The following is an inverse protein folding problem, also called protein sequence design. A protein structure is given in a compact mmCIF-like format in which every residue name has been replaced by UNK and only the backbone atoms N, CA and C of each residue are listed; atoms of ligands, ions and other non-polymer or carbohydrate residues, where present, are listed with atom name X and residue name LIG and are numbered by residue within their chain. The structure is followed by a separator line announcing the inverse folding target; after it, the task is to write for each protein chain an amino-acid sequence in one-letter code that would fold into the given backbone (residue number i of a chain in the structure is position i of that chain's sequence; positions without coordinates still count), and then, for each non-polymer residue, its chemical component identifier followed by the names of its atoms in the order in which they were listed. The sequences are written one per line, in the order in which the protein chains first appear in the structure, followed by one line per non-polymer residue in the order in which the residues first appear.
data_IF_476533876148
#
_entry.id   IF_476533876148
#
_cell.length_a   1.000
_cell.length_b   1.000
_cell.length_c   1.000
_cell.angle_alpha   90.00
_cell.angle_beta   90.00
_cell.angle_gamma   90.00
#
_symmetry.space_group_name_H-M   'P 1'
#
loop_
_entity.id
_entity.type
_entity.pdbx_description
1 polymer ?
#
# COMPACT_ATOMS: atom_id res chain seq x y z
N UNK A 1 9.79 -4.19 4.51
CA UNK A 1 8.99 -4.14 3.14
C UNK A 1 8.03 -2.90 3.49
N UNK A 2 8.17 -1.82 3.38
CA UNK A 2 7.04 -0.73 3.79
C UNK A 2 6.95 0.31 2.79
N UNK A 3 7.92 0.41 1.72
CA UNK A 3 8.12 1.66 0.51
C UNK A 3 6.46 1.30 -0.38
N UNK A 4 6.49 -0.30 -0.59
CA UNK A 4 5.92 -0.78 -1.59
C UNK A 4 4.61 -0.78 -1.47
N UNK A 5 4.08 -1.15 -0.07
CA UNK A 5 2.66 -0.58 0.34
C UNK A 5 2.15 0.95 1.00
N UNK A 6 2.82 1.31 1.35
CA UNK A 6 2.52 3.10 0.69
C UNK A 6 2.57 3.49 -0.25
N UNK A 7 3.07 2.87 -1.06
CA UNK A 7 3.29 3.59 -3.01
C UNK A 7 2.04 3.39 -3.14
N UNK A 8 0.83 1.94 -2.96
CA UNK A 8 -0.34 1.78 -3.38
C UNK A 8 -1.59 2.87 -3.01
N UNK A 9 -1.00 3.73 -1.82
CA UNK A 9 -2.09 4.17 -0.93
C UNK A 9 -1.98 5.64 -1.81
N UNK A 10 -1.10 5.86 -2.60
CA UNK A 10 -0.59 7.59 -2.46
C UNK A 10 -1.58 8.03 -3.44
N UNK A 11 -2.77 8.41 -3.18
CA UNK A 11 -3.65 9.64 -3.88
C UNK A 11 -4.56 10.33 -2.75
N UNK A 12 -5.26 11.46 -2.55
CA UNK A 12 -4.11 12.37 -3.21
C UNK A 12 -3.56 13.48 -2.45
N UNK A 13 -2.93 13.58 -1.26
CA UNK A 13 -2.46 14.50 -0.70
C UNK A 13 -1.70 15.02 -0.27
N UNK A 14 -1.03 15.48 -1.23
CA UNK A 14 0.22 16.09 -1.41
C UNK A 14 0.29 17.51 -1.96
N UNK A 15 -1.10 18.43 -2.16
CA UNK A 15 -1.02 19.46 -2.42
C UNK A 15 -2.42 20.84 -1.81
N UNK A 16 -2.85 20.11 -0.45
CA UNK A 16 -3.82 20.81 0.04
C UNK A 16 -3.73 21.91 1.41
N UNK A 17 -3.18 21.12 2.04
CA UNK A 17 -2.84 21.21 3.89
C UNK A 17 -1.84 22.05 3.73
N UNK A 18 -1.96 23.37 3.23
CA UNK A 18 -0.91 24.31 4.13
C UNK A 18 -1.60 25.65 3.92
N UNK A 19 -1.99 25.81 4.65
CA UNK A 19 -2.60 27.69 5.21
C UNK A 19 -2.83 27.98 6.61
N UNK A 20 -2.17 28.61 7.48
CA UNK A 20 -2.66 28.79 8.94
C UNK A 20 -4.10 29.55 8.86
N UNK A 21 -5.11 29.07 9.89
CA UNK A 21 -6.15 29.52 10.52
C UNK A 21 -6.93 29.06 11.45
N UNK A 22 -7.49 29.74 12.41
CA UNK A 22 -7.93 29.91 13.89
C UNK A 22 -8.91 29.59 13.98
N UNK A 23 -9.77 28.83 14.27
CA UNK A 23 -11.27 28.25 15.10
C UNK A 23 -12.48 29.09 14.54
N UNK A 24 -12.99 27.63 14.41
CA UNK A 24 -14.68 27.88 15.02
C UNK A 24 -15.24 26.71 14.90
N UNK A 25 -15.78 25.46 15.77
CA UNK A 25 -16.41 24.77 15.99
C UNK A 25 -17.78 24.67 15.71
N UNK A 26 -17.94 23.67 14.81
CA UNK A 26 -19.60 23.46 14.45
C UNK A 26 -19.62 22.00 13.69
N UNK A 27 -20.23 20.91 14.56
CA UNK A 27 -20.47 19.56 14.33
C UNK A 27 -20.75 18.87 13.58
N UNK A 28 -20.08 18.13 12.71
CA UNK A 28 -19.88 17.15 11.29
C UNK A 28 -19.97 15.83 11.91
N UNK A 29 -20.98 15.10 12.86
CA UNK A 29 -21.47 13.64 13.24
C UNK A 29 -21.77 12.96 12.67
N UNK A 30 -22.37 13.38 11.18
CA UNK A 30 -23.47 12.63 10.80
C UNK A 30 -23.48 11.95 9.20
N UNK A 31 -22.00 11.69 8.79
CA UNK A 31 -22.16 11.58 7.33
C UNK A 31 -21.27 10.30 6.94
N UNK A 32 -21.08 9.58 8.16
CA UNK A 32 -20.27 8.48 8.25
C UNK A 32 -21.20 7.11 7.86
N UNK A 33 -21.51 6.85 6.83
CA UNK A 33 -21.98 5.76 6.30
C UNK A 33 -22.61 5.35 5.19
N UNK A 34 -22.17 3.97 4.59
CA UNK A 34 -22.36 3.46 3.47
C UNK A 34 -21.50 4.04 2.07
N UNK A 35 -20.67 3.41 1.80
CA UNK A 35 -19.78 4.04 0.34
C UNK A 35 -20.19 3.07 -0.59
N UNK A 36 -21.61 2.13 -0.03
CA UNK A 36 -22.07 1.07 -1.06
C UNK A 36 -23.18 1.89 -2.08
N UNK A 37 -23.58 2.57 -1.51
CA UNK A 37 -25.46 2.84 -2.27
C UNK A 37 -25.77 4.46 -2.18
N UNK A 38 -24.31 5.10 -2.09
CA UNK A 38 -24.70 6.57 -2.63
C UNK A 38 -25.03 6.94 -3.45
N UNK A 39 -25.64 8.30 -3.83
CA UNK A 39 -25.97 8.74 -5.67
C UNK A 39 -25.05 9.96 -5.07
N UNK A 40 -23.75 9.79 -5.97
CA UNK A 40 -22.78 10.44 -6.23
C UNK A 40 -22.54 11.60 -7.61
N UNK A 41 -23.49 11.33 -7.88
CA UNK A 41 -24.21 12.51 -9.16
C UNK A 41 -23.47 11.73 -10.42
N UNK A 42 -23.61 12.27 -11.22
CA UNK A 42 -23.15 12.17 -12.61
C UNK A 42 -21.76 11.95 -12.57
N UNK A 43 -21.24 10.09 -13.55
CA UNK A 43 -20.06 9.75 -13.76
C UNK A 43 -19.71 10.29 -14.85
N UNK A 44 -17.90 11.67 -14.63
CA UNK A 44 -17.69 12.24 -15.81
C UNK A 44 -15.94 11.22 -16.35
N UNK A 45 -15.78 10.67 -15.05
CA UNK A 45 -14.33 10.35 -15.64
C UNK A 45 -14.49 8.79 -15.06
N UNK A 46 -13.81 8.01 -15.87
CA UNK A 46 -13.51 6.25 -15.46
C UNK A 46 -12.04 5.69 -16.05
N UNK A 47 -11.24 4.93 -15.22
CA UNK A 47 -10.03 4.23 -15.49
C UNK A 47 -10.33 2.85 -15.11
N UNK A 48 -9.74 2.20 -15.78
CA UNK A 48 -9.03 0.78 -14.70
C UNK A 48 -8.19 0.41 -15.60
N UNK A 49 -7.29 -0.46 -15.06
CA UNK A 49 -6.00 -1.48 -15.33
C UNK A 49 -6.45 -2.90 -14.90
N UNK A 50 -5.89 -4.06 -15.15
CA UNK A 50 -5.82 -5.51 -15.24
C UNK A 50 -4.54 -5.73 -15.40
N UNK A 51 -4.01 -6.35 -14.37
CA UNK A 51 -2.91 -7.26 -14.37
C UNK A 51 -3.24 -8.72 -14.29
N UNK A 52 -2.72 -9.17 -15.80
CA UNK A 52 -3.15 -10.91 -15.60
C UNK A 52 -4.38 -11.22 -15.23
N UNK A 53 -5.52 -10.78 -15.55
CA UNK A 53 -7.17 -10.96 -15.12
C UNK A 53 -7.07 -11.23 -13.62
N UNK A 54 -6.26 -10.73 -12.44
CA UNK A 54 -6.49 -11.10 -11.35
C UNK A 54 -6.05 -9.68 -10.27
N UNK A 55 -5.55 -8.48 -10.70
CA UNK A 55 -5.22 -7.33 -9.77
C UNK A 55 -6.24 -6.14 -11.34
N UNK A 56 -7.48 -5.85 -10.56
CA UNK A 56 -8.37 -4.66 -11.31
C UNK A 56 -7.94 -4.01 -10.23
N UNK A 57 -7.87 -2.72 -11.19
CA UNK A 57 -7.69 -1.29 -10.15
C UNK A 57 -8.75 -0.19 -10.98
N UNK A 58 -9.42 -0.28 -10.46
CA UNK A 58 -10.53 1.25 -10.91
C UNK A 58 -10.45 2.09 -10.37
N UNK A 59 -10.91 3.17 -11.25
CA UNK A 59 -11.10 4.55 -10.27
C UNK A 59 -12.33 4.99 -11.53
N UNK A 60 -12.84 5.94 -10.47
CA UNK A 60 -14.13 6.78 -11.13
C UNK A 60 -14.42 8.14 -10.47
N UNK A 61 -14.57 8.69 -11.05
CA UNK A 61 -15.15 10.52 -10.68
C UNK A 61 -16.41 11.06 -10.95
N UNK A 62 -17.03 11.53 -10.11
CA UNK A 62 -18.67 11.42 -10.41
C UNK A 62 -19.16 13.05 -9.84
N UNK A 63 -19.70 13.84 -10.36
CA UNK A 63 -20.00 15.01 -10.39
C UNK A 63 -21.45 15.68 -9.81
N UNK A 64 -22.04 16.46 -8.97
CA UNK A 64 -23.18 17.09 -8.62
C UNK A 64 -22.74 18.73 -9.50
N UNK A 65 -23.61 19.38 -8.95
CA UNK A 65 -23.52 20.43 -9.29
C UNK A 65 -22.89 21.60 -7.82
N UNK A 66 -22.57 20.89 -7.46
CA UNK A 66 -21.71 21.86 -6.27
C UNK A 66 -20.12 20.22 -5.60
N UNK A 67 -20.57 19.19 -5.74
CA UNK A 67 -19.11 18.27 -5.71
C UNK A 67 -18.58 17.91 -6.48
N UNK A 68 -17.68 17.16 -6.25
CA UNK A 68 -16.76 15.97 -6.90
C UNK A 68 -16.69 15.23 -5.97
N UNK A 69 -16.68 13.84 -6.76
CA UNK A 69 -16.35 12.31 -5.41
C UNK A 69 -15.28 11.79 -6.75
N UNK A 70 -14.47 10.78 -5.96
CA UNK A 70 -13.05 10.13 -6.75
C UNK A 70 -13.63 9.00 -5.64
N UNK A 71 -14.12 7.51 -6.40
CA UNK A 71 -14.16 6.44 -5.91
C UNK A 71 -13.27 5.54 -6.24
N UNK A 72 -12.53 4.85 -5.91
CA UNK A 72 -11.42 4.24 -6.44
C UNK A 72 -11.18 2.66 -5.84
N UNK A 73 -10.99 1.41 -6.46
CA UNK A 73 -11.02 -0.11 -5.42
C UNK A 73 -9.94 -0.45 -6.03
N UNK A 74 -9.32 -1.33 -5.61
CA UNK A 74 -7.67 -2.23 -6.00
C UNK A 74 -8.34 -3.65 -5.66
N UNK A 75 -8.62 -4.24 -6.33
CA UNK A 75 -9.63 -5.59 -5.89
C UNK A 75 -8.32 -6.34 -6.46
N UNK A 76 -8.56 -7.98 -5.60
CA UNK A 76 -7.89 -9.20 -5.93
C UNK A 76 -7.78 -10.46 -5.73
N UNK A 77 -7.93 -11.23 -6.57
CA UNK A 77 -8.74 -12.39 -6.46
C UNK A 77 -7.74 -13.34 -4.86
N UNK A 78 -6.81 -13.14 -4.20
CA UNK A 78 -6.37 -13.44 -3.09
C UNK A 78 -6.55 -12.74 -1.75
N UNK A 79 -6.53 -11.64 -1.88
CA UNK A 79 -6.76 -9.84 -0.45
C UNK A 79 -8.04 -9.81 -1.05
N UNK A 80 -8.83 -8.77 0.08
CA UNK A 80 -9.90 -7.82 0.19
C UNK A 80 -9.37 -6.89 -0.45
N UNK A 81 -10.54 -6.45 -1.03
CA UNK A 81 -9.94 -5.55 -1.88
C UNK A 81 -10.02 -3.57 -0.66
N UNK A 82 -8.99 -3.00 -1.25
CA UNK A 82 -8.56 -1.72 -0.87
C UNK A 82 -9.40 -1.10 -1.93
N UNK A 83 -10.02 -0.13 -0.67
CA UNK A 83 -11.14 1.02 -1.44
C UNK A 83 -10.64 1.83 -0.75
N UNK A 84 -10.35 3.24 -1.69
CA UNK A 84 -10.26 4.63 -1.65
C UNK A 84 -11.22 5.72 -1.82
N UNK A 85 -12.35 6.79 -1.36
CA UNK A 85 -13.01 7.76 -1.39
C UNK A 85 -12.76 8.62 -0.76
N UNK A 86 -12.88 9.43 -1.64
CA UNK A 86 -12.67 11.23 -1.73
C UNK A 86 -14.38 12.22 -2.24
N UNK A 87 -14.61 12.83 -1.52
CA UNK A 87 -15.52 13.92 -1.30
C UNK A 87 -15.19 15.09 -1.00
N UNK A 88 -15.01 15.98 -2.37
CA UNK A 88 -15.31 17.49 -2.33
C UNK A 88 -16.26 18.13 -2.56
N UNK A 89 -16.71 19.69 -1.64
CA UNK A 89 -17.72 19.71 -1.44
C UNK A 89 -17.74 21.55 -1.60
N UNK A 90 -18.09 22.27 -2.27
CA UNK A 90 -18.08 23.33 -2.65
C UNK A 90 -19.26 24.02 -2.52
N UNK A 91 -20.57 23.85 -1.91
CA UNK A 91 -21.57 24.72 -1.65
C UNK A 91 -21.63 25.08 -0.92
N UNK A 92 -21.06 25.94 0.26
CA UNK A 92 -20.46 26.75 0.89
C UNK A 92 -19.32 27.43 0.91
N UNK A 93 -18.77 26.43 2.29
CA UNK A 93 -17.09 26.36 2.20
C UNK A 93 -16.36 25.27 1.61
N UNK A 94 -15.27 25.15 1.07
CA UNK A 94 -14.77 23.95 0.36
C UNK A 94 -14.28 22.72 1.47
N UNK A 95 -15.28 21.40 1.74
CA UNK A 95 -15.70 20.99 2.72
C UNK A 95 -14.91 19.13 1.84
N UNK A 96 -14.04 18.72 3.06
CA UNK A 96 -13.68 17.60 1.75
C UNK A 96 -13.57 16.45 3.22
N UNK A 97 -14.15 15.21 2.13
CA UNK A 97 -14.16 13.95 3.34
C UNK A 97 -13.36 12.45 2.32
N UNK A 98 -12.69 12.23 3.33
CA UNK A 98 -11.76 11.00 2.49
C UNK A 98 -11.45 9.68 3.33
N UNK A 99 -11.91 8.55 2.57
CA UNK A 99 -11.93 7.50 3.22
C UNK A 99 -10.52 6.24 2.83
N UNK A 100 -9.71 5.61 3.43
CA UNK A 100 -9.81 4.31 3.22
C UNK A 100 -10.14 3.28 3.64
N UNK A 101 -10.25 1.95 3.35
CA UNK A 101 -10.84 0.92 3.88
C UNK A 101 -10.21 -0.13 3.51
N UNK A 102 -9.83 -1.22 4.44
CA UNK A 102 -9.78 -3.11 3.89
C UNK A 102 -9.77 -3.50 4.72
N UNK A 103 -10.38 -4.94 4.76
CA UNK A 103 -10.53 -6.11 5.80
C UNK A 103 -9.03 -6.78 5.75
N UNK A 104 -8.31 -6.99 4.78
CA UNK A 104 -7.23 -7.46 4.77
C UNK A 104 -6.26 -7.28 5.81
N UNK A 105 -6.13 -7.94 7.20
CA UNK A 105 -4.96 -7.64 7.85
C UNK A 105 -3.67 -7.77 7.53
N UNK A 106 -3.10 -7.47 6.08
CA UNK A 106 -1.42 -7.38 5.58
C UNK A 106 -1.64 -5.34 5.42
N UNK A 107 -3.09 -4.53 5.85
CA UNK A 107 -2.43 -3.40 5.85
C UNK A 107 -3.02 -3.02 7.14
N UNK A 108 -3.29 -3.62 8.45
CA UNK A 108 -3.34 -2.91 9.15
C UNK A 108 -2.90 -2.12 9.80
N UNK A 109 -0.97 -2.45 9.49
CA UNK A 109 -0.13 -1.97 10.44
C UNK A 109 -0.09 -0.40 9.34
N UNK A 110 -0.20 -0.59 8.29
CA UNK A 110 -0.16 0.97 7.37
C UNK A 110 -1.46 1.78 7.62
N UNK A 111 -2.97 1.42 7.28
CA UNK A 111 -3.77 1.91 7.85
C UNK A 111 -3.57 2.83 9.50
N UNK A 112 -3.15 1.72 10.30
CA UNK A 112 -2.31 2.85 11.61
C UNK A 112 -1.48 4.01 12.12
N UNK A 113 -0.64 3.35 10.80
CA UNK A 113 0.69 4.31 10.64
C UNK A 113 -0.08 5.30 9.89
N UNK A 114 -1.03 5.50 8.37
CA UNK A 114 -1.46 6.63 8.17
C UNK A 114 -2.22 7.42 8.89
N UNK A 115 -3.19 6.95 9.72
CA UNK A 115 -4.26 7.15 10.71
C UNK A 115 -3.26 8.03 11.67
N UNK A 116 -1.88 7.61 11.90
CA UNK A 116 -1.33 8.68 12.79
C UNK A 116 -1.13 10.15 12.10
N UNK A 117 -0.02 9.76 10.73
CA UNK A 117 0.05 11.01 10.26
C UNK A 117 -0.61 11.70 9.70
N UNK A 118 -2.01 11.28 9.81
CA UNK A 118 -3.17 11.99 9.23
C UNK A 118 -3.76 12.93 10.36
N UNK A 119 -3.60 12.19 11.44
CA UNK A 119 -4.14 12.96 13.20
C UNK A 119 -3.48 13.91 13.43
N UNK A 120 -1.81 14.27 12.79
CA UNK A 120 -1.22 15.38 13.40
C UNK A 120 -0.77 16.40 11.63
N UNK A 121 -1.34 15.90 10.94
CA UNK A 121 -1.53 16.32 9.79
C UNK A 121 -2.55 17.76 9.32
N UNK A 122 -3.68 17.09 9.85
CA UNK A 122 -4.78 17.81 9.98
C UNK A 122 -5.18 17.89 11.22
N UNK A 123 -4.84 17.92 12.16
CA UNK A 123 -4.80 18.64 14.11
C UNK A 123 -4.94 20.53 13.37
N UNK A 124 -4.28 21.27 12.79
CA UNK A 124 -4.27 22.33 12.38
C UNK A 124 -5.25 23.10 11.68
N UNK A 125 -6.13 22.28 10.80
CA UNK A 125 -7.37 22.88 9.97
C UNK A 125 -8.16 22.93 10.48
N UNK A 126 -9.81 23.31 10.36
CA UNK A 126 -11.02 23.93 10.17
C UNK A 126 -11.54 22.57 10.55
N UNK A 127 -12.37 22.64 11.49
CA UNK A 127 -13.03 21.41 11.85
C UNK A 127 -12.79 19.84 11.67
N UNK A 128 -11.68 19.42 12.11
CA UNK A 128 -10.88 18.01 11.59
C UNK A 128 -11.73 16.81 12.09
N UNK A 129 -11.69 15.94 11.71
CA UNK A 129 -12.36 14.63 12.18
C UNK A 129 -11.66 13.53 11.34
N UNK A 130 -11.31 12.84 12.58
CA UNK A 130 -10.11 11.78 12.16
C UNK A 130 -10.91 10.63 12.55
N UNK A 131 -11.46 9.54 12.07
CA UNK A 131 -11.54 8.47 12.64
C UNK A 131 -10.95 6.97 12.50
N UNK A 132 -10.01 6.12 13.18
CA UNK A 132 -9.03 5.27 12.79
C UNK A 132 -9.63 3.72 13.37
N UNK A 133 -9.47 3.11 12.53
CA UNK A 133 -9.65 1.36 13.34
C UNK A 133 -9.02 0.45 12.59
N UNK A 134 -8.58 -0.54 12.90
CA UNK A 134 -7.83 -1.44 12.06
C UNK A 134 -8.19 -1.84 10.90
N UNK A 135 -9.45 -1.35 10.00
CA UNK A 135 -9.60 -1.63 9.29
C UNK A 135 -9.86 -0.50 8.19
N UNK A 136 -10.13 1.06 8.86
CA UNK A 136 -10.46 2.00 7.93
C UNK A 136 -9.62 3.20 8.57
N UNK A 137 -9.49 4.45 7.91
CA UNK A 137 -8.94 5.66 7.96
C UNK A 137 -10.11 6.53 7.46
N UNK A 138 -10.77 7.33 8.51
CA UNK A 138 -12.10 8.04 7.71
C UNK A 138 -11.76 9.45 8.27
N UNK A 139 -11.32 10.57 7.62
CA UNK A 139 -11.62 11.71 7.25
C UNK A 139 -11.48 12.57 7.04
N UNK A 140 -12.12 14.12 7.66
CA UNK A 140 -12.94 15.12 6.99
C UNK A 140 -12.40 16.50 7.73
N UNK A 141 -12.16 17.87 6.85
CA UNK A 141 -12.22 18.88 6.97
C UNK A 141 -12.39 19.97 6.22
N UNK A 142 -12.75 21.32 6.75
CA UNK A 142 -12.85 22.43 5.80
C UNK A 142 -11.53 23.16 5.62
N UNK A 143 -11.57 23.31 5.05
CA UNK A 143 -10.43 24.70 4.10
C UNK A 143 -11.47 25.98 3.40
N UNK A 144 -10.73 27.13 3.66
CA UNK A 144 -10.87 27.98 3.09
C UNK A 144 -10.51 28.59 1.85
N UNK A 145 -9.96 27.40 1.47
CA UNK A 145 -9.17 27.68 -0.05
C UNK A 145 -10.19 27.76 -1.00
N UNK A 146 -10.58 28.36 -1.96
CA UNK A 146 -11.59 28.33 -3.11
C UNK A 146 -11.55 28.11 -4.12
N UNK A 147 -11.88 26.74 -4.61
CA UNK A 147 -11.19 26.42 -5.72
C UNK A 147 -13.02 25.92 -6.57
N UNK A 148 -12.64 26.18 -7.64
CA UNK A 148 -13.90 25.88 -8.74
C UNK A 148 -14.36 24.19 -8.99
N UNK A 149 -15.23 23.85 -9.22
CA UNK A 149 -15.38 22.79 -9.59
C UNK A 149 -14.57 22.15 -10.45
N UNK A 150 -14.46 22.89 -12.20
CA UNK A 150 -14.09 22.21 -12.80
C UNK A 150 -12.55 22.07 -12.66
N UNK A 151 -11.48 22.76 -11.66
CA UNK A 151 -10.38 22.86 -11.05
C UNK A 151 -10.39 21.14 -10.21
N UNK A 152 -11.10 21.12 -9.31
CA UNK A 152 -11.52 19.85 -8.28
C UNK A 152 -11.35 18.51 -9.34
N UNK A 153 -12.21 18.82 -10.72
CA UNK A 153 -12.52 18.19 -11.35
C UNK A 153 -11.23 17.07 -12.42
N UNK A 154 -10.76 18.43 -12.75
CA UNK A 154 -9.26 18.18 -13.53
C UNK A 154 -8.28 16.98 -12.22
N UNK A 155 -8.16 18.02 -11.41
CA UNK A 155 -7.43 17.00 -10.28
C UNK A 155 -7.87 15.93 -9.74
N UNK A 156 -8.86 15.48 -10.28
CA UNK A 156 -9.41 14.72 -9.55
C UNK A 156 -9.54 13.18 -10.91
N UNK A 157 -9.48 13.73 -12.19
CA UNK A 157 -9.00 13.03 -13.54
C UNK A 157 -7.64 12.69 -13.61
N UNK A 158 -6.76 13.63 -13.16
CA UNK A 158 -5.69 13.11 -12.82
C UNK A 158 -5.00 12.26 -11.84
N UNK A 159 -6.02 12.22 -10.72
CA UNK A 159 -5.47 11.48 -9.66
C UNK A 159 -6.46 9.80 -9.93
N UNK A 160 -7.49 10.13 -10.87
CA UNK A 160 -7.53 8.59 -11.31
C UNK A 160 -6.32 8.30 -12.13
N UNK A 161 -5.95 9.05 -13.23
CA UNK A 161 -4.85 8.23 -14.34
C UNK A 161 -3.61 8.26 -13.11
N UNK A 162 -3.21 8.97 -12.65
CA UNK A 162 -2.12 8.29 -11.65
C UNK A 162 -2.22 6.85 -11.15
N UNK A 163 -3.78 6.71 -10.69
CA UNK A 163 -4.05 5.38 -9.80
C UNK A 163 -3.58 4.30 -10.87
N UNK A 164 -4.33 4.17 -12.03
CA UNK A 164 -4.26 3.58 -12.45
C UNK A 164 -2.69 3.21 -13.45
N UNK A 165 -1.80 4.52 -13.86
CA UNK A 165 -0.58 4.19 -14.06
C UNK A 165 0.21 3.79 -13.30
N UNK A 166 0.14 3.51 -11.65
CA UNK A 166 0.78 2.72 -10.83
C UNK A 166 0.75 1.46 -11.16
N UNK A 167 -0.10 0.51 -11.79
CA UNK A 167 -0.57 -1.13 -11.73
C UNK A 167 0.47 -0.86 -13.42
N UNK A 168 0.24 -0.10 -14.11
CA UNK A 168 0.95 -0.23 -15.78
C UNK A 168 2.33 -0.29 -15.52
N UNK A 169 3.16 0.91 -14.78
CA UNK A 169 4.40 1.10 -14.76
C UNK A 169 4.84 -0.35 -14.07
N UNK A 170 4.19 -0.92 -13.38
CA UNK A 170 4.60 -2.19 -12.64
C UNK A 170 5.17 -3.12 -12.75
N UNK A 171 4.61 -3.45 -14.74
CA UNK A 171 5.20 -5.03 -15.16
C UNK A 171 6.69 -5.13 -15.30
N UNK A 172 7.04 -5.49 -14.35
CA UNK A 172 8.81 -6.25 -14.42
C UNK A 172 8.65 -7.55 -14.57
N UNK A 173 9.96 -8.57 -14.59
CA UNK A 173 10.07 -9.87 -15.20
C UNK A 173 9.33 -10.77 -14.31
N UNK A 174 8.73 -11.86 -15.27
CA UNK A 174 7.78 -12.58 -14.03
C UNK A 174 8.65 -13.77 -13.75
N UNK A 175 8.78 -14.36 -12.66
CA UNK A 175 9.09 -15.63 -12.33
C UNK A 175 8.37 -16.48 -13.23
N UNK A 176 9.30 -17.53 -13.65
CA UNK A 176 8.45 -18.34 -14.37
C UNK A 176 8.10 -19.76 -13.60
N UNK A 177 8.66 -19.68 -12.16
CA UNK A 177 7.52 -20.73 -10.95
C UNK A 177 8.29 -19.94 -9.64
N UNK A 178 7.33 -19.53 -8.78
CA UNK A 178 7.40 -19.87 -7.85
C UNK A 178 6.99 -20.67 -6.46
N UNK A 179 7.53 -21.33 -6.14
CA UNK A 179 6.33 -22.35 -4.76
C UNK A 179 7.04 -21.86 -3.28
N UNK A 180 6.56 -21.95 -2.37
CA UNK A 180 6.32 -22.57 -0.78
C UNK A 180 6.03 -23.90 -0.51
N UNK A 181 7.19 -24.23 -0.07
CA UNK A 181 6.75 -25.34 0.70
C UNK A 181 7.05 -25.26 2.40
N UNK A 182 6.85 -26.28 3.40
CA UNK A 182 7.18 -25.92 4.57
C UNK A 182 7.20 -27.26 5.48
N UNK A 183 7.75 -27.77 6.24
CA UNK A 183 7.86 -29.02 7.18
C UNK A 183 8.38 -28.28 8.68
N UNK A 184 7.41 -28.55 9.57
CA UNK A 184 7.62 -28.66 11.35
C UNK A 184 7.27 -26.98 11.11
N UNK A 185 8.55 -25.91 11.37
CA UNK A 185 9.19 -24.69 11.64
C UNK A 185 9.80 -23.88 10.40
N UNK A 186 10.44 -24.58 9.22
CA UNK A 186 10.95 -24.11 8.04
C UNK A 186 9.87 -24.46 7.12
N UNK A 187 10.42 -22.62 6.27
CA UNK A 187 9.75 -22.64 5.06
C UNK A 187 10.88 -22.49 4.00
N UNK A 188 10.53 -23.27 3.12
CA UNK A 188 11.75 -23.05 1.53
C UNK A 188 10.74 -22.29 0.68
N UNK A 189 11.17 -21.30 0.02
CA UNK A 189 11.19 -20.65 -1.32
C UNK A 189 11.77 -20.49 -2.19
N UNK A 190 11.31 -20.99 -3.53
CA UNK A 190 12.12 -20.94 -4.51
C UNK A 190 11.36 -20.43 -5.96
N UNK A 191 12.35 -19.24 -6.41
CA UNK A 191 11.49 -18.33 -7.20
C UNK A 191 12.78 -18.29 -8.36
N UNK A 192 12.29 -18.55 -9.93
CA UNK A 192 12.51 -18.99 -11.01
C UNK A 192 12.07 -18.23 -11.99
N UNK A 193 13.48 -17.70 -12.57
CA UNK A 193 13.63 -16.41 -13.89
C UNK A 193 14.24 -17.48 -14.88
N UNK A 194 14.20 -16.81 -16.29
CA UNK A 194 14.85 -17.09 -17.88
C UNK A 194 16.66 -17.41 -16.94
N UNK A 195 16.90 -16.11 -16.48
CA UNK A 195 18.33 -16.43 -16.15
C UNK A 195 18.88 -16.35 -14.72
N UNK A 196 18.07 -15.80 -13.94
CA UNK A 196 18.77 -15.90 -12.56
C UNK A 196 17.22 -16.56 -11.79
N UNK A 197 17.49 -16.39 -10.50
CA UNK A 197 16.38 -16.72 -9.63
C UNK A 197 17.23 -16.79 -8.27
N UNK A 198 15.88 -17.35 -7.10
CA UNK A 198 16.56 -17.04 -5.68
C UNK A 198 15.98 -18.23 -5.38
N UNK A 199 16.62 -18.95 -4.48
CA UNK A 199 16.32 -19.76 -3.00
C UNK A 199 16.41 -19.36 -1.85
N UNK A 200 14.66 -19.49 -0.71
CA UNK A 200 15.04 -18.83 0.68
C UNK A 200 14.53 -20.39 1.39
N UNK A 201 15.19 -20.22 2.31
CA UNK A 201 15.36 -20.96 3.54
C UNK A 201 14.95 -20.14 4.90
N UNK A 202 13.31 -20.13 5.69
CA UNK A 202 13.24 -19.60 6.44
C UNK A 202 12.87 -20.43 7.59
N UNK A 203 14.13 -20.17 9.07
CA UNK A 203 13.45 -21.43 10.18
C UNK A 203 12.65 -20.12 11.29
N UNK A 204 11.74 -20.61 11.50
CA UNK A 204 10.65 -19.87 12.41
C UNK A 204 11.13 -20.12 13.60
N UNK A 205 11.67 -19.59 14.74
CA UNK A 205 12.02 -20.09 16.14
C UNK A 205 11.02 -19.51 17.03
N UNK A 206 10.76 -19.66 18.44
CA UNK A 206 10.55 -19.11 19.94
C UNK A 206 10.62 -17.93 19.65
N UNK A 207 9.84 -16.78 20.10
CA UNK A 207 10.13 -15.80 20.36
C UNK A 207 9.95 -14.47 19.11
N UNK A 208 9.45 -15.37 18.16
CA UNK A 208 9.18 -14.17 16.85
C UNK A 208 10.55 -13.86 16.09
N UNK A 209 11.82 -14.84 16.21
CA UNK A 209 12.76 -14.90 15.50
C UNK A 209 12.88 -15.79 14.57
N UNK A 210 13.25 -15.14 13.23
CA UNK A 210 13.62 -16.09 12.01
C UNK A 210 14.72 -16.44 11.64
N UNK A 211 15.55 -17.28 11.02
CA UNK A 211 17.14 -17.10 10.56
C UNK A 211 17.04 -17.90 8.82
N UNK A 212 17.25 -16.95 8.08
CA UNK A 212 17.05 -16.84 6.79
C UNK A 212 18.21 -17.46 6.40
N UNK A 213 18.64 -18.24 4.94
CA UNK A 213 18.98 -18.18 3.96
C UNK A 213 18.63 -18.31 3.10
N UNK A 214 19.49 -17.05 2.51
CA UNK A 214 18.86 -16.77 0.91
C UNK A 214 20.05 -17.02 -0.33
N UNK A 215 19.75 -17.96 -1.01
CA UNK A 215 20.77 -18.42 -2.11
C UNK A 215 20.31 -17.39 -3.70
N UNK A 216 20.83 -16.44 -4.47
CA UNK A 216 20.54 -15.80 -5.28
C UNK A 216 21.69 -15.85 -6.57
N UNK A 217 20.91 -16.31 -7.68
CA UNK A 217 21.53 -16.66 -9.20
C UNK A 217 21.19 -15.93 -10.36
N UNK A 218 22.58 -15.25 -11.07
CA UNK A 218 22.34 -14.92 -12.07
C UNK A 218 22.33 -13.31 -11.88
N UNK A 219 22.20 -13.26 -10.68
CA UNK A 219 22.48 -11.59 -10.26
C UNK A 219 23.96 -11.40 -9.79
N UNK A 220 24.39 -9.68 -10.70
CA UNK A 220 25.77 -9.17 -10.93
C UNK A 220 26.38 -8.67 -9.44
N UNK A 221 27.73 -9.41 -8.79
CA UNK A 221 28.27 -9.68 -7.46
C UNK A 221 28.20 -7.86 -6.66
N UNK A 222 28.19 -7.01 -7.56
CA UNK A 222 28.00 -5.64 -6.67
C UNK A 222 27.06 -5.38 -6.56
N UNK A 223 25.66 -5.86 -7.09
CA UNK A 223 24.30 -5.84 -6.35
C UNK A 223 24.07 -6.29 -5.44
N UNK A 224 24.20 -7.42 -5.49
CA UNK A 224 24.75 -8.82 -4.49
C UNK A 224 25.02 -8.39 -3.31
N UNK A 225 26.59 -7.38 -3.04
CA UNK A 225 27.36 -7.18 -2.37
C UNK A 225 26.43 -6.21 -1.46
N UNK A 226 25.62 -5.06 -2.70
CA UNK A 226 25.12 -3.99 -1.96
C UNK A 226 23.67 -4.34 -1.14
N UNK A 227 22.71 -5.15 -1.48
CA UNK A 227 22.11 -6.25 -0.77
C UNK A 227 22.28 -6.75 0.54
N UNK A 228 23.78 -7.75 0.27
CA UNK A 228 24.39 -7.39 1.43
C UNK A 228 24.23 -6.69 2.96
N UNK A 229 24.71 -5.46 2.28
CA UNK A 229 25.11 -4.41 3.34
C UNK A 229 23.77 -3.43 3.36
N UNK A 230 22.66 -3.99 2.60
CA UNK A 230 21.62 -3.16 3.17
C UNK A 230 21.08 -3.65 4.99
N UNK A 231 21.34 -5.07 4.95
CA UNK A 231 21.22 -5.93 6.11
C UNK A 231 21.57 -5.62 7.55
N UNK A 232 22.82 -5.02 7.03
CA UNK A 232 23.98 -4.56 8.35
C UNK A 232 23.53 -3.36 8.94
N UNK A 233 23.88 -3.00 10.48
CA UNK A 233 23.20 -2.06 11.38
C UNK A 233 21.85 -2.01 11.33
N UNK A 234 21.07 -2.89 11.15
CA UNK A 234 19.24 -2.93 11.24
C UNK A 234 19.18 -3.39 12.86
N UNK A 235 18.44 -2.82 13.44
CA UNK A 235 17.97 -2.67 14.63
C UNK A 235 17.44 -4.04 14.92
N UNK A 236 17.02 -5.05 13.98
CA UNK A 236 16.16 -6.05 14.13
C UNK A 236 16.79 -7.47 13.95
N UNK A 237 18.19 -7.20 12.67
CA UNK A 237 18.79 -7.91 12.09
C UNK A 237 20.41 -8.02 13.18
N UNK A 238 20.50 -9.23 13.05
CA UNK A 238 22.12 -9.58 13.09
C UNK A 238 22.42 -10.57 12.70
N UNK A 239 23.64 -11.19 12.80
CA UNK A 239 24.18 -12.61 12.48
C UNK A 239 24.61 -12.72 10.62
N UNK A 240 24.73 -11.25 10.34
CA UNK A 240 24.88 -10.93 9.10
C UNK A 240 25.76 -11.62 8.07
N UNK A 241 25.83 -12.53 7.17
CA UNK A 241 26.87 -13.53 6.53
C UNK A 241 26.69 -13.55 5.33
N UNK A 242 27.90 -13.38 4.22
CA UNK A 242 27.74 -13.68 2.36
C UNK A 242 28.87 -13.68 2.03
N UNK A 243 27.98 -15.09 1.53
CA UNK A 243 29.29 -16.01 0.74
C UNK A 243 28.41 -16.86 -0.19
N UNK A 244 29.29 -16.32 -1.54
CA UNK A 244 29.31 -17.35 -3.23
C UNK A 244 27.98 -16.52 -3.23
N UNK A 245 26.78 -15.66 -3.46
CA UNK A 245 25.83 -15.17 -3.98
C UNK A 245 24.73 -15.91 -2.89
N UNK A 246 25.06 -16.43 -1.35
CA UNK A 246 23.89 -16.60 -0.30
C UNK A 246 24.54 -15.46 0.55
N UNK A 247 23.10 -15.23 0.93
CA UNK A 247 23.29 -14.16 2.07
C UNK A 247 22.44 -15.12 3.97
N UNK A 248 23.16 -14.82 4.43
CA UNK A 248 22.51 -15.64 5.98
C UNK A 248 22.39 -14.62 7.14
N UNK A 249 21.13 -14.37 7.73
CA UNK A 249 21.26 -13.70 8.85
C UNK A 249 19.84 -14.22 9.45
N UNK A 250 19.58 -13.28 10.64
CA UNK A 250 18.67 -13.44 12.06
C UNK A 250 17.89 -12.44 12.06
N UNK A 251 16.60 -12.19 11.95
CA UNK A 251 15.99 -11.35 12.10
C UNK A 251 15.01 -11.59 13.61
N UNK A 252 14.84 -11.01 14.06
CA UNK A 252 13.99 -10.63 15.59
C UNK A 252 12.65 -9.32 15.38
N UNK A 253 11.55 -9.96 16.30
CA UNK A 253 10.34 -9.18 16.42
C UNK A 253 9.22 -9.09 15.07
N UNK A 254 9.54 -10.67 14.69
CA UNK A 254 8.35 -11.61 13.60
C UNK A 254 7.26 -11.74 14.60
N UNK A 255 6.48 -11.03 15.11
CA UNK A 255 5.65 -11.03 15.64
C UNK A 255 4.33 -11.80 15.28
N UNK A 256 4.43 -12.46 14.62
CA UNK A 256 3.25 -13.10 13.50
C UNK A 256 3.23 -14.80 13.94
N UNK A 257 2.05 -15.49 13.76
CA UNK A 257 1.91 -16.64 14.09
C UNK A 257 2.33 -17.35 12.77
N UNK A 258 3.02 -18.71 12.94
CA UNK A 258 3.71 -19.21 11.82
C UNK A 258 2.53 -19.51 10.44
N UNK A 259 1.20 -19.43 10.72
CA UNK A 259 0.64 -19.32 9.57
C UNK A 259 0.77 -18.27 8.77
N UNK A 260 0.48 -17.60 9.02
CA UNK A 260 0.63 -15.78 8.63
C UNK A 260 1.97 -15.68 8.02
N UNK A 261 2.74 -15.91 8.86
CA UNK A 261 4.04 -16.39 7.86
C UNK A 261 4.20 -16.86 6.67
N UNK A 262 3.70 -18.13 6.80
CA UNK A 262 4.00 -18.76 5.33
C UNK A 262 2.96 -18.32 4.50
N UNK A 263 1.74 -17.64 4.72
CA UNK A 263 0.81 -16.57 4.07
C UNK A 263 1.35 -15.77 3.60
N UNK A 264 2.31 -14.90 4.35
CA UNK A 264 3.24 -13.55 3.45
C UNK A 264 4.07 -14.22 2.73
N UNK A 265 4.95 -15.31 3.19
CA UNK A 265 5.84 -16.04 2.26
C UNK A 265 5.40 -16.49 0.57
N UNK A 266 4.21 -16.79 0.77
CA UNK A 266 3.13 -17.17 -0.63
C UNK A 266 2.49 -16.01 -1.47
N UNK A 267 1.94 -14.89 -0.68
CA UNK A 267 2.04 -13.59 -1.20
C UNK A 267 3.44 -13.35 -2.02
N UNK A 268 4.67 -13.43 -1.57
CA UNK A 268 5.91 -13.30 -2.07
C UNK A 268 5.90 -14.05 -3.51
N UNK A 269 5.34 -14.86 -3.16
CA UNK A 269 5.75 -15.83 -4.39
C UNK A 269 4.58 -15.40 -5.55
N UNK A 270 3.50 -15.17 -5.10
CA UNK A 270 2.15 -14.21 -6.21
C UNK A 270 2.78 -12.97 -6.43
N UNK A 271 3.32 -12.38 -6.06
CA UNK A 271 3.96 -11.00 -6.64
C UNK A 271 5.01 -11.34 -7.44
N UNK A 272 5.99 -12.19 -7.00
CA UNK A 272 7.01 -12.80 -7.81
C UNK A 272 6.61 -12.92 -9.10
N UNK A 273 5.65 -14.10 -9.70
CA UNK A 273 4.87 -14.70 -10.25
C UNK A 273 4.37 -13.92 -11.54
N UNK A 274 3.67 -12.83 -11.05
CA UNK A 274 2.97 -11.62 -11.46
C UNK A 274 3.70 -10.64 -11.76
N UNK A 275 5.45 -10.12 -11.66
CA UNK A 275 6.23 -9.35 -11.96
C UNK A 275 5.63 -7.92 -11.00
N UNK A 276 4.67 -8.16 -9.99
CA UNK A 276 4.68 -6.96 -9.37
C UNK A 276 5.70 -6.06 -8.65
N UNK A 277 6.87 -7.03 -8.41
CA UNK A 277 7.88 -6.69 -7.69
C UNK A 277 9.43 -6.75 -9.06
N UNK A 278 9.96 -6.12 -8.67
CA UNK A 278 11.47 -6.34 -9.03
C UNK A 278 11.82 -7.88 -8.97
N UNK A 279 12.92 -8.38 -9.43
CA UNK A 279 13.28 -9.44 -8.92
C UNK A 279 14.36 -9.17 -7.50
N UNK A 280 15.08 -7.77 -8.18
CA UNK A 280 16.05 -7.13 -7.74
C UNK A 280 15.49 -6.75 -6.16
N UNK A 281 14.49 -6.45 -5.68
CA UNK A 281 14.05 -5.96 -4.33
C UNK A 281 14.02 -7.28 -3.44
N UNK A 282 13.92 -8.36 -3.67
CA UNK A 282 13.87 -9.66 -2.78
C UNK A 282 15.30 -9.72 -2.18
N UNK A 283 16.37 -8.75 -2.65
CA UNK A 283 17.80 -8.96 -2.31
C UNK A 283 17.67 -7.79 -0.99
N UNK A 284 16.96 -6.90 -0.69
CA UNK A 284 16.83 -6.06 0.03
C UNK A 284 16.62 -5.68 1.36
N UNK A 285 16.71 -5.37 2.49
CA UNK A 285 15.96 -4.88 3.84
C UNK A 285 15.25 -3.34 3.44
N UNK A 286 13.69 -2.77 3.08
CA UNK A 286 13.60 -1.73 2.60
C UNK A 286 12.36 -1.98 3.09
#
# INVERSE_FOLDING_TARGET
MTFTKLAWISIPLAFWACTDSTSSEDSWNSAIHDINEGNYGTLIYERQALIDDIITQECKVYTTDSKVVFSAVTSSDITDPLTTFSEFDISERMKFREELYSTDPLYEDVLQELCSIIKESYSSLKNPHVICSDTAVVYAAESDIVKTLDEIKEYMNGACDNYVKQVLEGSYEKAQSCTVDYEGNIAHVNATYPNKGASVKATFLEGGTVLWEETYTGIDSDLFLQGCESHKDKENISDVLCEEGTLSYRETGIDLPFDKFISALKFTCYTLHRGLVPFEDMLFEE
#
